data_IF_938490031887
#
_entry.id   IF_938490031887
#
_cell.length_a   1.000
_cell.length_b   1.000
_cell.length_c   1.000
_cell.angle_alpha   90.00
_cell.angle_beta   90.00
_cell.angle_gamma   90.00
#
_symmetry.space_group_name_H-M   'P 1'
#
loop_
_entity.id
_entity.type
_entity.pdbx_description
1 polymer ?
#
# COMPACT_ATOMS: atom_id res chain seq x y z
N UNK A 1 4.95 11.66 3.55
CA UNK A 1 5.59 10.93 1.98
C UNK A 1 6.56 11.65 1.87
N UNK A 2 7.62 11.34 1.80
CA UNK A 2 8.76 11.58 1.19
C UNK A 2 9.31 10.70 -0.32
N UNK A 3 8.79 10.39 -1.47
CA UNK A 3 9.29 9.54 -2.33
C UNK A 3 10.12 10.47 -3.18
N UNK A 4 11.18 10.27 -3.31
CA UNK A 4 12.25 10.81 -3.89
C UNK A 4 12.90 10.45 -4.97
N UNK A 5 12.42 9.57 -5.37
CA UNK A 5 12.43 8.24 -6.42
C UNK A 5 11.56 8.73 -7.65
N UNK A 6 12.26 10.18 -8.56
CA UNK A 6 11.50 10.03 -9.86
C UNK A 6 11.92 9.58 -10.92
N UNK A 7 10.97 8.98 -11.36
CA UNK A 7 10.94 7.57 -12.44
C UNK A 7 10.49 8.26 -13.98
N UNK A 8 9.89 9.55 -13.82
CA UNK A 8 9.53 10.24 -14.85
C UNK A 8 7.98 9.84 -15.46
N UNK A 9 7.33 9.14 -13.98
CA UNK A 9 5.73 8.52 -14.27
C UNK A 9 5.46 9.89 -14.41
N UNK A 10 5.27 11.02 -14.12
CA UNK A 10 4.82 12.29 -14.28
C UNK A 10 4.79 12.81 -15.97
N UNK A 11 6.04 12.68 -17.10
CA UNK A 11 5.80 13.26 -18.24
C UNK A 11 5.98 11.69 -18.83
N UNK A 12 6.25 10.78 -18.79
CA UNK A 12 5.38 9.54 -19.53
C UNK A 12 3.91 9.43 -19.84
N UNK A 13 3.45 9.77 -18.63
CA UNK A 13 2.02 9.84 -18.69
C UNK A 13 1.83 10.88 -19.52
N UNK A 14 2.29 11.73 -19.47
CA UNK A 14 1.57 13.31 -20.65
C UNK A 14 2.19 12.66 -21.85
N UNK A 15 3.50 12.25 -22.23
CA UNK A 15 3.65 11.88 -23.36
C UNK A 15 2.62 10.79 -24.15
N UNK A 16 2.17 9.70 -22.78
CA UNK A 16 1.14 8.66 -23.65
C UNK A 16 -0.44 9.59 -24.10
N UNK A 17 -0.83 10.23 -23.05
CA UNK A 17 -1.61 11.34 -23.41
C UNK A 17 -1.61 12.23 -24.80
N UNK A 18 -0.71 12.83 -25.25
CA UNK A 18 -0.36 13.26 -26.88
C UNK A 18 -0.67 12.41 -27.73
N UNK A 19 -0.68 10.76 -27.60
CA UNK A 19 -0.63 9.86 -27.78
C UNK A 19 -2.36 9.49 -28.44
N UNK A 20 -2.95 9.63 -27.35
CA UNK A 20 -3.98 8.69 -27.14
C UNK A 20 -5.30 10.17 -27.59
N UNK A 21 -5.04 11.40 -27.12
CA UNK A 21 -5.49 12.29 -27.47
C UNK A 21 -5.11 13.74 -28.03
N UNK A 22 -4.36 13.72 -29.23
CA UNK A 22 -3.61 14.32 -29.89
C UNK A 22 -4.38 15.91 -30.25
N UNK A 23 -5.46 15.81 -30.01
CA UNK A 23 -6.03 17.13 -30.47
C UNK A 23 -6.39 17.80 -28.84
N UNK A 24 -5.80 17.55 -27.63
CA UNK A 24 -5.52 18.14 -26.25
C UNK A 24 -4.04 18.86 -26.40
N UNK A 25 -2.83 18.03 -26.50
CA UNK A 25 -2.02 18.62 -27.01
C UNK A 25 -0.80 17.58 -27.70
N UNK A 26 -0.13 18.22 -28.42
CA UNK A 26 1.18 17.55 -29.16
C UNK A 26 2.13 17.40 -28.43
N UNK A 27 3.15 16.36 -28.87
CA UNK A 27 3.85 15.43 -28.00
C UNK A 27 5.47 16.47 -28.25
N UNK A 28 5.26 17.31 -29.36
CA UNK A 28 6.08 18.48 -29.82
C UNK A 28 5.97 19.57 -28.45
N UNK A 29 4.92 20.00 -28.37
CA UNK A 29 4.35 20.93 -27.00
C UNK A 29 4.79 20.22 -25.61
N UNK A 30 4.28 19.06 -25.79
CA UNK A 30 4.62 17.89 -24.03
C UNK A 30 6.33 19.05 -23.55
N UNK A 31 7.22 18.09 -24.90
CA UNK A 31 8.68 17.90 -24.86
C UNK A 31 9.28 19.71 -24.62
N UNK A 32 8.86 20.40 -25.66
CA UNK A 32 9.18 21.81 -25.43
C UNK A 32 8.96 22.62 -23.92
N UNK A 33 7.52 22.58 -23.37
CA UNK A 33 7.45 22.55 -21.82
C UNK A 33 8.13 21.91 -20.99
N UNK A 34 8.67 20.44 -21.06
CA UNK A 34 9.49 19.74 -20.37
C UNK A 34 10.92 20.60 -20.58
N UNK A 35 11.55 20.90 -21.26
CA UNK A 35 13.02 21.74 -22.03
C UNK A 35 12.94 22.96 -20.59
N UNK A 36 11.75 23.58 -20.97
CA UNK A 36 11.90 25.10 -20.76
C UNK A 36 11.91 25.30 -19.19
N UNK A 37 10.27 24.38 -18.25
CA UNK A 37 10.47 24.67 -17.05
C UNK A 37 11.21 23.70 -16.56
N UNK A 38 12.08 22.25 -16.93
CA UNK A 38 12.42 21.31 -16.20
C UNK A 38 14.22 21.15 -16.75
N UNK A 39 14.07 21.97 -17.57
CA UNK A 39 15.91 21.78 -18.61
C UNK A 39 15.99 19.88 -18.52
N UNK A 40 15.57 19.52 -18.91
CA UNK A 40 15.58 17.99 -18.24
C UNK A 40 15.58 16.96 -19.42
N UNK A 41 16.24 16.75 -20.64
CA UNK A 41 16.57 15.99 -21.62
C UNK A 41 15.67 14.33 -21.92
N UNK A 42 16.41 13.98 -20.29
CA UNK A 42 16.41 12.74 -20.02
C UNK A 42 14.46 12.80 -19.83
N UNK A 43 13.88 13.55 -19.37
CA UNK A 43 12.29 13.87 -19.03
C UNK A 43 11.69 13.64 -20.28
N UNK A 44 11.88 14.59 -21.45
CA UNK A 44 11.68 15.20 -22.50
C UNK A 44 11.88 13.74 -23.27
N UNK A 45 12.91 12.56 -23.59
CA UNK A 45 13.38 11.49 -24.19
C UNK A 45 12.46 10.03 -23.38
N UNK A 46 11.86 10.62 -22.63
CA UNK A 46 10.64 9.51 -21.26
C UNK A 46 9.52 9.67 -21.80
N UNK A 47 8.94 10.90 -22.19
CA UNK A 47 7.77 11.25 -22.46
C UNK A 47 7.48 10.80 -24.14
N UNK A 48 8.99 10.96 -25.22
CA UNK A 48 8.52 10.58 -26.13
C UNK A 48 8.62 9.12 -26.28
N UNK A 49 9.05 7.61 -25.51
CA UNK A 49 9.47 7.00 -25.37
C UNK A 49 8.28 5.93 -24.90
N UNK A 50 7.26 6.63 -24.13
CA UNK A 50 5.95 6.25 -23.78
C UNK A 50 4.79 6.46 -24.58
N UNK A 51 4.92 7.79 -25.66
CA UNK A 51 3.91 8.08 -27.01
C UNK A 51 4.14 7.23 -27.83
N UNK A 52 5.35 6.78 -28.06
CA UNK A 52 5.62 5.42 -29.35
C UNK A 52 5.29 3.49 -28.76
N UNK A 53 5.70 3.42 -27.22
CA UNK A 53 5.46 2.36 -26.86
C UNK A 53 3.79 2.48 -26.43
N UNK A 54 2.83 3.31 -26.14
CA UNK A 54 1.32 3.73 -26.11
C UNK A 54 0.61 2.45 -27.11
N UNK A 55 0.11 1.73 -26.75
CA UNK A 55 -0.57 1.01 -28.06
C UNK A 55 -2.26 0.93 -27.26
N UNK A 56 -3.22 1.37 -28.17
CA UNK A 56 -4.59 1.41 -27.50
C UNK A 56 -5.42 0.31 -28.36
N UNK A 57 -6.56 -0.35 -27.34
CA UNK A 57 -7.37 -1.62 -27.81
C UNK A 57 -8.61 -0.72 -27.62
N UNK A 58 -9.37 -0.94 -29.00
CA UNK A 58 -10.81 -1.40 -28.51
C UNK A 58 -11.65 -1.70 -27.68
N UNK A 59 -12.06 -1.82 -26.91
CA UNK A 59 -12.91 -2.24 -25.62
C UNK A 59 -14.52 -3.13 -26.31
N UNK A 60 -14.47 -3.76 -26.74
CA UNK A 60 -16.01 -3.93 -27.10
C UNK A 60 -16.95 -4.48 -26.49
N UNK A 61 -18.63 -4.17 -26.10
CA UNK A 61 -19.43 -4.17 -25.46
C UNK A 61 -19.47 -5.41 -24.74
N UNK A 62 -19.02 -6.44 -25.25
CA UNK A 62 -19.06 -7.91 -24.87
C UNK A 62 -18.22 -8.14 -23.82
N UNK A 63 -16.83 -7.55 -23.83
CA UNK A 63 -15.62 -7.34 -22.85
C UNK A 63 -15.96 -6.62 -21.74
N UNK A 64 -17.02 -6.34 -21.46
CA UNK A 64 -17.49 -5.46 -20.11
C UNK A 64 -17.52 -6.95 -18.45
N UNK A 65 -17.41 -6.19 -17.45
CA UNK A 65 -17.82 -6.88 -16.17
C UNK A 65 -19.44 -7.08 -16.33
N UNK A 66 -20.13 -8.20 -16.16
CA UNK A 66 -21.78 -7.51 -15.61
C UNK A 66 -21.86 -7.47 -14.60
N UNK A 67 -20.83 -7.51 -13.36
CA UNK A 67 -20.69 -7.44 -11.88
C UNK A 67 -20.87 -6.27 -12.08
N UNK A 68 -22.01 -5.78 -10.78
CA UNK A 68 -22.24 -4.01 -10.42
C UNK A 68 -21.12 -4.32 -8.93
N UNK A 69 -19.87 -3.64 -9.39
CA UNK A 69 -19.16 -4.06 -8.07
C UNK A 69 -19.40 -3.16 -6.77
N UNK A 70 -20.14 -2.38 -6.94
CA UNK A 70 -20.40 -1.21 -5.34
C UNK A 70 -21.58 -0.72 -6.29
N UNK A 71 -23.15 -0.94 -4.94
CA UNK A 71 -24.03 -0.13 -4.77
C UNK A 71 -23.72 0.50 -3.63
N UNK A 72 -23.64 1.81 -3.93
CA UNK A 72 -23.40 2.72 -2.46
C UNK A 72 -25.37 3.30 -2.41
N UNK A 73 -25.97 3.18 -0.92
CA UNK A 73 -26.97 3.67 -0.62
C UNK A 73 -26.38 5.11 -0.53
N UNK A 74 -26.97 6.21 -1.43
CA UNK A 74 -26.74 7.83 -0.72
C UNK A 74 -27.67 7.89 0.53
N UNK A 75 -26.65 8.82 1.38
CA UNK A 75 -27.02 9.24 3.18
C UNK A 75 -28.34 10.09 2.25
N UNK A 76 -29.47 10.34 2.97
CA UNK A 76 -30.72 11.46 2.66
C UNK A 76 -29.99 12.72 3.44
N UNK A 77 -30.38 13.66 2.81
CA UNK A 77 -29.86 15.51 3.24
C UNK A 77 -30.06 15.04 5.24
N UNK A 78 -31.14 14.17 5.30
CA UNK A 78 -31.46 14.36 7.03
C UNK A 78 -30.05 13.27 7.82
N UNK A 79 -29.86 12.45 6.96
CA UNK A 79 -28.64 11.03 7.75
C UNK A 79 -27.51 12.46 7.53
N UNK A 80 -27.13 12.94 6.30
CA UNK A 80 -25.68 13.32 6.43
C UNK A 80 -25.15 14.29 7.69
N UNK A 81 -24.02 14.29 8.15
CA UNK A 81 -23.84 15.45 9.32
C UNK A 81 -23.84 16.57 8.84
N UNK A 82 -23.72 17.70 9.51
CA UNK A 82 -23.67 19.15 9.92
C UNK A 82 -22.41 19.98 8.67
N UNK A 83 -21.27 18.73 8.58
CA UNK A 83 -19.92 19.07 8.51
C UNK A 83 -19.18 17.78 8.21
N UNK A 84 -17.96 17.68 7.49
CA UNK A 84 -16.98 16.43 7.29
C UNK A 84 -16.25 16.82 8.44
N UNK A 85 -16.86 16.14 9.52
CA UNK A 85 -15.86 15.83 11.10
C UNK A 85 -15.43 14.22 10.73
N UNK A 86 -14.21 14.52 10.87
CA UNK A 86 -13.70 13.05 11.40
C UNK A 86 -13.78 12.48 12.81
N UNK A 87 -14.47 11.56 13.22
CA UNK A 87 -14.33 11.05 14.90
C UNK A 87 -13.24 11.24 15.53
N UNK A 88 -13.20 11.34 16.66
CA UNK A 88 -12.12 10.77 17.39
C UNK A 88 -11.88 9.38 17.24
N UNK A 89 -10.61 8.53 17.70
CA UNK A 89 -10.66 7.65 17.74
C UNK A 89 -11.24 7.21 18.93
N UNK A 90 -11.93 6.22 19.24
CA UNK A 90 -12.34 5.44 20.41
C UNK A 90 -10.75 4.78 21.04
N UNK A 91 -11.67 4.54 23.17
CA UNK A 91 -10.92 3.81 23.63
C UNK A 91 -10.87 2.67 22.95
N UNK A 92 -9.21 1.63 22.55
CA UNK A 92 -8.85 0.34 22.58
C UNK A 92 -9.62 -0.08 23.80
N UNK A 93 -9.84 -1.67 23.99
CA UNK A 93 -10.39 -2.45 24.77
C UNK A 93 -9.38 -3.73 24.45
N UNK A 94 -9.85 -4.62 25.65
CA UNK A 94 -9.39 -6.19 25.47
C UNK A 94 -10.11 -6.81 24.54
N UNK A 95 -9.50 -7.32 23.84
CA UNK A 95 -9.74 -8.53 22.67
C UNK A 95 -10.51 -9.92 23.41
N UNK A 96 -11.45 -9.73 22.80
CA UNK A 96 -12.32 -11.52 23.15
C UNK A 96 -12.15 -12.10 21.92
N UNK A 97 -11.04 -13.27 22.06
CA UNK A 97 -11.18 -14.42 20.95
C UNK A 97 -12.64 -15.00 20.18
N UNK A 98 -13.15 -14.29 19.38
CA UNK A 98 -14.47 -14.72 18.53
C UNK A 98 -14.53 -16.06 18.50
N UNK A 99 -13.51 -17.13 18.71
CA UNK A 99 -13.60 -18.95 18.86
C UNK A 99 -13.88 -19.46 20.00
N UNK A 100 -13.10 -18.65 20.93
CA UNK A 100 -12.52 -19.58 22.12
C UNK A 100 -13.69 -18.81 23.19
N UNK A 101 -13.76 -17.83 23.03
CA UNK A 101 -14.43 -16.52 24.01
C UNK A 101 -13.97 -15.78 25.12
N UNK A 102 -12.56 -16.43 25.03
CA UNK A 102 -11.45 -15.89 26.28
C UNK A 102 -11.16 -14.58 25.88
N UNK A 103 -10.86 -13.73 27.17
CA UNK A 103 -10.51 -12.83 27.28
C UNK A 103 -9.66 -12.35 27.37
N UNK A 104 -8.57 -11.90 26.36
CA UNK A 104 -6.88 -11.78 26.51
C UNK A 104 -6.58 -10.76 25.62
N UNK A 105 -5.10 -10.00 25.70
CA UNK A 105 -5.27 -9.37 24.81
C UNK A 105 -5.18 -7.64 24.74
N UNK A 106 -5.45 -6.72 23.88
CA UNK A 106 -6.03 -5.49 23.35
C UNK A 106 -6.09 -4.75 22.03
N UNK A 107 -7.16 -4.78 21.80
CA UNK A 107 -7.59 -4.17 20.32
C UNK A 107 -7.59 -2.66 20.54
N UNK A 108 -6.38 -1.54 19.95
CA UNK A 108 -6.70 -0.48 19.86
C UNK A 108 -7.92 0.34 18.79
N UNK A 109 -8.48 1.13 19.73
CA UNK A 109 -9.78 1.81 19.05
C UNK A 109 -9.42 2.04 17.14
N UNK A 110 -10.46 2.15 16.52
CA UNK A 110 -10.63 2.17 14.97
C UNK A 110 -11.32 3.19 14.88
N UNK A 111 -11.03 4.22 13.76
CA UNK A 111 -12.41 5.25 13.39
C UNK A 111 -12.99 4.09 11.96
N UNK A 112 -14.17 4.01 12.18
CA UNK A 112 -14.98 3.68 12.07
C UNK A 112 -15.12 4.45 10.04
N UNK A 113 -15.04 5.60 9.88
CA UNK A 113 -15.08 6.36 8.48
C UNK A 113 -13.78 6.30 7.80
N UNK A 114 -12.72 6.30 8.47
CA UNK A 114 -10.99 6.75 8.11
C UNK A 114 -10.18 5.41 7.81
N UNK A 115 -10.50 4.55 6.77
CA UNK A 115 -10.21 3.42 6.39
C UNK A 115 -9.25 4.07 5.79
N UNK A 116 -7.81 3.41 5.66
CA UNK A 116 -6.51 3.77 4.90
C UNK A 116 -6.15 2.45 4.26
N UNK A 117 -6.82 1.85 3.72
CA UNK A 117 -6.16 0.46 2.95
C UNK A 117 -5.98 0.75 1.86
N UNK A 118 -6.87 1.76 1.11
CA UNK A 118 -6.78 2.18 -0.26
C UNK A 118 -5.38 2.84 -0.29
N UNK A 119 -4.99 3.40 0.31
CA UNK A 119 -3.38 4.04 0.18
C UNK A 119 -2.61 3.23 0.01
N UNK A 120 -2.37 1.74 0.09
CA UNK A 120 -1.30 0.63 -0.19
C UNK A 120 -1.14 0.72 -1.31
N UNK A 121 0.26 0.50 -1.56
CA UNK A 121 1.01 -0.34 -2.91
C UNK A 121 1.55 -1.75 -2.12
N UNK A 122 1.76 -1.79 -0.77
CA UNK A 122 2.34 -2.92 -0.28
C UNK A 122 1.70 -3.12 1.24
N UNK A 123 1.59 -4.64 1.85
CA UNK A 123 0.95 -4.76 3.10
C UNK A 123 1.92 -5.42 3.81
N UNK A 124 2.06 -5.62 4.96
CA UNK A 124 2.81 -6.52 5.91
C UNK A 124 2.18 -8.10 6.08
N UNK A 125 2.85 -9.03 5.83
CA UNK A 125 2.34 -10.58 6.35
C UNK A 125 2.80 -10.83 7.48
N UNK A 126 2.77 -11.32 8.35
CA UNK A 126 3.35 -12.10 9.53
C UNK A 126 3.49 -13.51 9.43
N UNK A 127 4.89 -13.71 9.84
CA UNK A 127 5.03 -15.56 9.88
C UNK A 127 4.69 -15.15 11.68
N UNK A 128 3.76 -15.74 11.94
CA UNK A 128 3.44 -15.90 13.12
C UNK A 128 4.53 -16.92 14.26
N UNK A 129 4.77 -17.95 13.54
CA UNK A 129 5.80 -18.97 14.23
C UNK A 129 7.13 -18.66 14.77
N UNK A 130 7.60 -17.21 14.03
CA UNK A 130 8.87 -16.51 14.16
C UNK A 130 9.10 -15.22 15.04
N UNK A 131 7.81 -15.29 15.37
CA UNK A 131 7.35 -13.95 16.02
C UNK A 131 7.79 -14.17 17.94
N UNK A 132 8.74 -13.49 18.13
CA UNK A 132 9.28 -13.75 19.61
C UNK A 132 8.60 -12.73 20.59
N UNK A 133 7.31 -12.30 19.93
CA UNK A 133 6.31 -11.70 21.12
C UNK A 133 6.97 -9.98 21.91
N UNK A 134 8.19 -9.48 20.60
CA UNK A 134 8.78 -8.17 21.85
C UNK A 134 8.33 -6.57 21.24
N UNK A 135 6.34 -7.07 20.80
CA UNK A 135 5.90 -6.04 21.30
C UNK A 135 6.90 -4.48 19.84
N UNK A 136 7.70 -4.76 19.46
CA UNK A 136 8.44 -3.28 19.00
C UNK A 136 7.28 -2.87 17.34
N UNK A 137 6.67 -4.07 16.43
CA UNK A 137 5.95 -3.79 15.47
C UNK A 137 4.62 -2.64 15.89
N UNK A 138 4.29 -3.26 17.18
CA UNK A 138 3.01 -2.52 18.04
C UNK A 138 3.31 -0.85 18.41
N UNK A 139 4.20 -0.98 19.22
CA UNK A 139 4.76 0.38 19.27
C UNK A 139 5.34 1.18 18.67
N UNK A 140 5.66 0.85 17.63
CA UNK A 140 6.21 1.71 16.55
C UNK A 140 5.32 1.85 15.14
N UNK A 141 4.43 1.16 15.20
CA UNK A 141 3.26 1.27 14.32
C UNK A 141 2.80 2.86 14.32
N UNK A 142 2.54 4.02 13.16
CA UNK A 142 2.24 4.83 13.82
C UNK A 142 0.33 5.13 13.83
N UNK A 143 0.05 3.60 13.27
CA UNK A 143 -1.31 3.99 12.49
C UNK A 143 -1.97 2.84 13.79
N UNK A 144 -1.32 2.56 14.65
CA UNK A 144 -1.61 1.50 15.97
C UNK A 144 -3.02 0.46 15.20
N UNK A 145 -2.25 -0.29 14.22
CA UNK A 145 -3.41 -1.39 12.97
C UNK A 145 -3.02 -2.80 13.92
N UNK A 146 -1.94 -3.08 14.84
CA UNK A 146 -1.33 -3.94 15.19
C UNK A 146 -2.54 -4.69 16.60
N UNK A 147 -3.66 -5.62 16.30
CA UNK A 147 -4.08 -6.63 17.27
C UNK A 147 -3.36 -6.95 18.10
N UNK A 148 -3.69 -7.40 19.59
CA UNK A 148 -2.72 -7.91 20.56
C UNK A 148 -3.35 -9.18 20.57
N UNK A 149 -3.22 -10.14 20.23
CA UNK A 149 -3.73 -11.25 20.72
C UNK A 149 -3.78 -12.04 21.52
N UNK A 150 -4.58 -12.77 22.05
CA UNK A 150 -4.68 -13.53 23.61
C UNK A 150 -3.68 -14.23 23.90
N UNK A 151 -3.09 -15.24 23.08
CA UNK A 151 -1.67 -15.97 22.58
C UNK A 151 0.01 -14.37 22.68
N UNK A 152 -0.75 -13.38 22.97
CA UNK A 152 0.49 -12.41 22.60
C UNK A 152 0.86 -12.09 21.78
N UNK A 153 0.20 -12.64 20.31
CA UNK A 153 0.87 -12.27 19.11
C UNK A 153 0.25 -10.84 18.51
N UNK A 154 0.89 -10.98 17.40
CA UNK A 154 0.70 -9.01 17.03
C UNK A 154 -0.06 -9.47 15.28
N UNK A 155 -1.09 -9.20 15.58
CA UNK A 155 -2.38 -9.26 14.04
C UNK A 155 -2.32 -8.13 13.48
N UNK A 156 -2.12 -7.66 11.93
CA UNK A 156 -2.03 -6.39 11.67
C UNK A 156 -3.73 -6.18 10.68
N UNK A 157 -4.31 -5.49 11.50
CA UNK A 157 -5.65 -5.11 10.79
C UNK A 157 -5.57 -4.44 9.36
N UNK A 158 -5.57 -5.00 8.58
CA UNK A 158 -5.89 -4.64 7.11
C UNK A 158 -6.53 -3.61 6.78
N UNK A 159 -7.54 -3.21 7.18
CA UNK A 159 -8.64 -2.01 7.07
C UNK A 159 -8.07 -0.71 7.25
N UNK A 160 -7.25 -0.28 8.82
CA UNK A 160 -6.68 0.41 8.91
C UNK A 160 -5.14 0.78 8.64
N UNK A 161 -4.49 -0.58 7.80
CA UNK A 161 -3.04 -0.17 7.80
C UNK A 161 -2.82 0.61 6.42
N UNK A 162 -2.00 1.54 6.45
CA UNK A 162 -1.49 2.38 5.54
C UNK A 162 -0.67 1.83 4.51
N UNK A 163 0.05 0.75 4.77
CA UNK A 163 1.20 -0.03 4.08
C UNK A 163 2.31 0.81 3.89
N UNK A 164 2.88 1.31 5.69
CA UNK A 164 4.07 1.86 5.33
C UNK A 164 5.32 1.64 5.66
N UNK A 165 4.89 0.08 6.04
CA UNK A 165 6.57 -0.94 6.27
C UNK A 165 7.33 -0.62 7.73
N UNK A 166 6.99 0.51 8.66
CA UNK A 166 7.66 0.58 9.54
C UNK A 166 7.90 -1.00 10.59
N UNK A 167 7.15 -1.49 10.55
CA UNK A 167 6.72 -3.13 11.20
C UNK A 167 7.42 -3.80 10.71
N UNK A 168 7.95 -4.01 9.27
CA UNK A 168 9.10 -4.95 8.90
C UNK A 168 10.77 -4.55 9.05
N UNK A 169 10.78 -2.78 9.34
CA UNK A 169 12.11 -2.17 9.20
C UNK A 169 12.46 -2.32 10.74
N UNK A 170 11.16 -2.31 11.88
CA UNK A 170 11.73 -2.90 13.58
C UNK A 170 11.89 -3.98 14.04
N UNK A 171 11.34 -4.78 13.32
CA UNK A 171 11.07 -6.56 13.53
C UNK A 171 12.59 -7.11 13.93
N UNK A 172 13.07 -7.24 15.14
CA UNK A 172 14.38 -7.94 15.08
C UNK A 172 14.41 -9.48 14.50
N UNK A 173 13.73 -10.07 14.25
CA UNK A 173 13.65 -11.59 13.73
C UNK A 173 13.40 -11.15 11.93
N UNK A 174 14.63 -11.66 11.65
CA UNK A 174 14.59 -11.86 9.81
C UNK A 174 13.47 -12.89 9.75
N UNK A 175 12.31 -12.27 8.28
CA UNK A 175 11.27 -12.56 7.66
C UNK A 175 10.24 -13.18 8.69
N UNK A 176 9.71 -12.31 9.66
CA UNK A 176 8.87 -12.77 10.56
C UNK A 176 8.22 -11.86 10.16
N UNK A 177 8.40 -10.50 10.23
CA UNK A 177 7.30 -9.22 9.25
C UNK A 177 7.87 -9.21 7.54
N UNK A 178 7.23 -9.29 6.86
CA UNK A 178 7.60 -9.24 5.60
C UNK A 178 6.48 -7.97 5.03
N UNK A 179 7.15 -7.35 3.84
CA UNK A 179 6.17 -6.11 3.12
C UNK A 179 6.09 -6.80 1.80
N UNK A 180 4.91 -7.03 1.47
CA UNK A 180 4.59 -7.79 0.08
C UNK A 180 3.78 -6.62 -0.78
N UNK A 181 3.53 -7.21 -2.10
CA UNK A 181 2.74 -6.61 -3.19
C UNK A 181 1.27 -6.40 -2.85
N UNK A 182 0.22 -5.40 -2.38
CA UNK A 182 -1.12 -5.39 -1.79
C UNK A 182 -1.96 -5.73 -3.22
N UNK A 183 -1.27 -5.46 -4.36
CA UNK A 183 -2.30 -6.51 -5.84
C UNK A 183 -2.41 -7.27 -6.20
N UNK A 184 -1.43 -8.51 -5.24
CA UNK A 184 -2.06 -10.14 -5.05
C UNK A 184 -3.47 -10.47 -4.38
N UNK A 185 -3.59 -9.50 -3.49
CA UNK A 185 -4.87 -9.90 -2.60
C UNK A 185 -5.96 -9.37 -3.10
N UNK A 186 -7.27 -10.08 -2.52
CA UNK A 186 -8.42 -9.87 -2.79
C UNK A 186 -9.88 -8.90 -1.14
N UNK A 187 -8.71 -9.30 -0.23
CA UNK A 187 -9.54 -8.86 0.70
C UNK A 187 -8.73 -8.09 1.73
N UNK A 188 -9.05 -8.17 2.99
CA UNK A 188 -8.15 -7.60 4.43
C UNK A 188 -8.49 -8.38 5.38
N UNK A 189 -8.68 -9.50 5.28
CA UNK A 189 -9.07 -10.22 6.76
C UNK A 189 -7.80 -10.99 7.78
N UNK A 190 -8.71 -11.11 8.70
CA UNK A 190 -7.07 -11.49 9.57
C UNK A 190 -6.21 -12.31 9.56
N UNK A 191 -4.74 -11.89 9.34
CA UNK A 191 -3.74 -12.77 9.14
C UNK A 191 -3.82 -14.26 9.90
N UNK A 192 -4.38 -13.45 11.68
CA UNK A 192 -3.58 -14.97 12.76
C UNK A 192 -4.92 -15.55 12.49
N UNK A 193 -6.34 -15.27 12.43
CA UNK A 193 -7.26 -16.13 12.48
C UNK A 193 -7.48 -16.88 11.13
N UNK A 194 -6.27 -16.95 9.88
CA UNK A 194 -6.26 -17.80 8.66
C UNK A 194 -4.88 -18.76 9.75
N UNK A 195 -4.16 -18.11 10.19
CA UNK A 195 -2.93 -19.32 10.57
C UNK A 195 -3.43 -20.24 11.79
N UNK A 196 -3.82 -19.40 12.69
CA UNK A 196 -5.01 -20.71 13.60
C UNK A 196 -5.74 -21.63 12.91
N UNK A 197 -6.53 -21.06 11.53
CA UNK A 197 -7.46 -22.23 11.55
C UNK A 197 -6.97 -23.05 10.64
N UNK A 198 -5.68 -22.43 9.72
CA UNK A 198 -4.73 -23.68 9.22
C UNK A 198 -3.62 -23.67 8.71
N UNK A 199 -3.04 -24.17 9.92
CA UNK A 199 -1.37 -23.55 9.58
C UNK A 199 -0.43 -23.65 8.66
N UNK A 200 -0.17 -25.34 8.09
CA UNK A 200 -0.26 -25.48 6.85
C UNK A 200 -0.50 -24.98 5.19
N UNK A 201 -1.50 -24.53 5.25
CA UNK A 201 -2.06 -23.33 4.31
C UNK A 201 -1.60 -22.11 4.68
N UNK A 202 -1.82 -21.53 5.20
CA UNK A 202 -1.08 -20.21 5.91
C UNK A 202 0.06 -20.35 5.48
N UNK A 203 1.22 -20.51 5.64
CA UNK A 203 2.55 -21.10 5.76
C UNK A 203 2.85 -21.19 4.04
N UNK A 204 2.03 -22.25 3.44
CA UNK A 204 1.78 -22.13 2.16
C UNK A 204 1.86 -20.82 1.00
N UNK A 205 0.71 -20.17 1.56
CA UNK A 205 0.26 -18.86 1.06
C UNK A 205 1.32 -17.43 1.77
N UNK A 206 1.66 -18.10 2.83
CA UNK A 206 3.11 -16.74 3.46
C UNK A 206 3.88 -17.34 1.99
N UNK A 207 4.56 -17.98 1.79
CA UNK A 207 5.50 -18.40 1.13
C UNK A 207 5.61 -17.89 -0.49
N UNK A 208 4.12 -18.50 -0.77
CA UNK A 208 3.88 -17.45 -2.22
C UNK A 208 3.84 -16.16 -2.26
N UNK A 209 2.89 -15.34 -1.24
CA UNK A 209 2.99 -13.85 -1.01
C UNK A 209 4.96 -13.38 -0.93
N UNK A 210 5.53 -13.56 -0.23
CA UNK A 210 7.09 -13.23 -0.21
C UNK A 210 7.52 -13.07 -1.54
N UNK A 211 7.31 -14.78 -2.37
CA UNK A 211 8.25 -14.35 -3.80
C UNK A 211 7.92 -12.77 -4.71
N UNK A 212 6.52 -12.26 -4.20
CA UNK A 212 6.57 -11.21 -5.56
C UNK A 212 6.68 -10.28 -3.58
N UNK A 213 8.30 -9.61 -4.13
CA UNK A 213 8.57 -8.70 -2.97
C UNK A 213 9.14 -7.88 -3.47
N UNK A 214 8.34 -6.29 -4.52
CA UNK A 214 8.61 -5.46 -4.78
C UNK A 214 9.80 -4.41 -4.07
N UNK A 215 10.24 -3.66 -4.49
CA UNK A 215 11.54 -2.47 -4.14
C UNK A 215 10.60 -1.94 -3.23
N UNK A 216 10.60 -1.52 -2.11
CA UNK A 216 9.60 -0.48 -1.59
C UNK A 216 10.35 0.68 -2.03
N UNK A 217 9.01 1.34 -2.61
CA UNK A 217 9.11 2.45 -2.90
C UNK A 217 9.21 3.91 -1.88
N UNK A 218 8.53 3.64 -0.72
CA UNK A 218 8.42 4.23 0.03
C UNK A 218 9.39 4.05 1.23
N UNK A 219 10.10 4.73 2.22
CA UNK A 219 10.78 5.12 3.57
C UNK A 219 11.67 3.94 3.54
N UNK A 220 12.33 4.43 5.17
CA UNK A 220 13.52 3.63 5.38
C UNK A 220 13.28 2.28 6.00
N UNK A 221 14.35 1.29 5.00
CA UNK A 221 14.08 0.06 5.06
C UNK A 221 14.79 -0.47 6.61
N UNK A 222 16.01 0.30 6.38
CA UNK A 222 17.12 0.42 7.90
C UNK A 222 17.84 1.80 7.78
N UNK A 223 18.28 1.56 9.11
CA UNK A 223 18.95 3.42 9.37
C UNK A 223 20.61 2.92 8.72
N UNK A 224 20.79 3.89 7.45
CA UNK A 224 21.97 3.71 6.56
C UNK A 224 21.47 3.44 5.08
N UNK A 225 20.50 3.10 5.04
CA UNK A 225 20.17 3.16 3.33
C UNK A 225 20.43 4.61 2.05
N UNK A 226 20.10 5.48 3.01
CA UNK A 226 20.42 6.45 2.13
C UNK A 226 22.07 6.66 2.13
N UNK A 227 22.32 6.36 3.00
CA UNK A 227 24.41 6.58 2.35
C UNK A 227 24.62 5.64 1.26
N UNK A 228 24.45 4.87 1.28
CA UNK A 228 24.07 3.48 0.02
C UNK A 228 23.54 3.55 -0.92
N UNK A 229 22.39 4.59 -1.19
CA UNK A 229 21.56 4.49 -2.24
C UNK A 229 22.22 6.03 -3.05
N UNK A 230 22.81 7.39 -1.85
CA UNK A 230 23.50 8.45 -2.60
C UNK A 230 24.38 8.37 -3.58
N UNK A 231 25.19 7.31 -3.49
CA UNK A 231 26.18 6.43 -4.59
C UNK A 231 25.94 6.38 -5.52
N UNK A 232 24.37 5.42 -5.91
CA UNK A 232 23.65 5.27 -7.18
C UNK A 232 22.85 6.05 -7.61
N UNK A 233 22.48 7.21 -6.99
CA UNK A 233 21.39 8.68 -7.56
C UNK A 233 22.18 8.71 -8.19
N UNK A 234 23.23 9.40 -8.26
CA UNK A 234 24.35 10.29 -8.64
C UNK A 234 25.04 9.10 -9.93
N UNK A 235 25.07 8.46 -10.26
CA UNK A 235 25.70 7.99 -10.61
C UNK A 235 24.87 7.51 -12.24
N UNK A 236 23.03 7.58 -11.98
CA UNK A 236 22.05 7.80 -12.53
C UNK A 236 22.29 8.81 -13.39
N UNK A 237 22.20 9.87 -13.09
CA UNK A 237 22.64 11.27 -13.13
C UNK A 237 23.10 12.09 -14.39
N UNK A 238 23.98 11.14 -14.40
CA UNK A 238 25.40 11.66 -15.30
C UNK A 238 25.76 11.10 -16.61
#
# INVERSE_FOLDING_TARGET
>A
LWVYKDDHTDVRVLGAMSRVLPELFSLGSVQETIREEWKNELKATSALRAFERVTTVTVTPDQGNPQEPYKFEMPKWTEMREGIAIPAIPLGGQMKDPVTGEEGGWRPGRNPTFKKWATRTMRPVVDFDKCIKCTLCWLQCPDSVFDVTPEGLYDANLEACCGCGVCEAVCPVTACVTMVNEAQFTDNASQWEAWRTDKPAYEAHLAEWIKDRPERSHGFRYRGQYQEELPNEFARQG
#
